data_IF_196035918588
#
_entry.id   IF_196035918588
#
_cell.length_a   1.000
_cell.length_b   1.000
_cell.length_c   1.000
_cell.angle_alpha   90.00
_cell.angle_beta   90.00
_cell.angle_gamma   90.00
#
_symmetry.space_group_name_H-M   'P 1'
#
loop_
_entity.id
_entity.type
_entity.pdbx_description
1 polymer ?
#
# COMPACT_ATOMS: atom_id res chain seq x y z
N UNK A 1 29.88 13.23 10.95
CA UNK A 1 28.12 13.03 10.83
C UNK A 1 28.18 11.23 10.29
N UNK A 2 27.43 10.74 10.44
CA UNK A 2 27.23 8.91 10.68
C UNK A 2 26.27 9.46 9.43
N UNK A 3 27.00 8.31 8.15
CA UNK A 3 26.62 7.44 6.80
C UNK A 3 25.50 6.81 7.11
N UNK A 4 25.07 6.43 8.09
CA UNK A 4 24.36 4.96 8.72
C UNK A 4 22.93 5.37 8.79
N UNK A 5 22.78 6.90 9.30
CA UNK A 5 21.46 7.79 9.50
C UNK A 5 20.76 8.36 8.36
N UNK A 6 21.78 8.82 7.78
CA UNK A 6 21.33 9.12 6.18
C UNK A 6 20.83 8.17 5.33
N UNK A 7 21.45 6.81 5.18
CA UNK A 7 20.97 5.55 4.45
C UNK A 7 19.05 5.12 5.30
N UNK A 8 19.35 4.78 6.82
CA UNK A 8 18.04 4.63 7.30
C UNK A 8 17.20 5.43 6.42
N UNK A 9 17.33 7.31 7.18
CA UNK A 9 16.49 8.04 6.78
C UNK A 9 15.85 8.19 5.00
N UNK A 10 16.88 7.65 4.28
CA UNK A 10 16.51 7.80 2.72
C UNK A 10 15.33 6.51 2.77
N UNK A 11 16.05 5.41 3.43
CA UNK A 11 15.17 4.21 3.35
C UNK A 11 13.61 4.44 4.06
N UNK A 12 13.39 4.79 4.97
CA UNK A 12 12.37 5.15 5.70
C UNK A 12 11.64 6.43 4.94
N UNK A 13 12.15 7.19 4.02
CA UNK A 13 11.16 7.67 3.01
C UNK A 13 10.79 7.31 1.77
N UNK A 14 11.36 6.05 1.16
CA UNK A 14 11.18 5.27 0.45
C UNK A 14 10.14 4.68 0.60
N UNK A 15 10.01 3.82 1.80
CA UNK A 15 8.94 2.99 2.60
C UNK A 15 8.04 3.79 2.36
N UNK A 16 7.56 5.16 3.02
CA UNK A 16 6.35 6.07 3.13
C UNK A 16 6.00 6.50 1.82
N UNK A 17 7.00 6.80 0.75
CA UNK A 17 6.56 7.26 -0.55
C UNK A 17 6.00 5.81 -1.29
N UNK A 18 6.63 4.38 -1.04
CA UNK A 18 5.83 3.18 -1.29
C UNK A 18 4.64 3.14 -0.93
N UNK A 19 4.57 3.44 0.57
CA UNK A 19 2.50 3.17 1.26
C UNK A 19 2.16 4.16 0.36
N UNK A 20 2.03 5.49 -0.09
CA UNK A 20 1.08 6.37 -0.35
C UNK A 20 0.67 6.04 -2.16
N UNK A 21 1.89 5.11 -2.65
CA UNK A 21 1.34 4.79 -4.18
C UNK A 21 0.34 3.23 -4.07
N UNK A 22 0.51 2.63 -2.92
CA UNK A 22 -0.06 1.64 -2.75
C UNK A 22 -1.72 1.90 -2.69
N UNK A 23 -1.44 2.70 -1.72
CA UNK A 23 -2.32 3.23 -1.50
C UNK A 23 -3.91 3.64 -2.27
N UNK A 24 -2.97 5.19 -3.08
CA UNK A 24 -3.57 4.88 -4.30
C UNK A 24 -4.12 4.33 -5.34
N UNK A 25 -3.21 3.38 -5.34
CA UNK A 25 -3.83 2.41 -6.46
C UNK A 25 -4.65 1.13 -5.64
N UNK A 26 -4.80 1.01 -4.30
CA UNK A 26 -6.02 0.58 -3.84
C UNK A 26 -7.11 1.09 -4.20
N UNK A 27 -7.67 2.80 -3.55
CA UNK A 27 -8.31 3.04 -4.12
C UNK A 27 -9.27 3.10 -5.52
N UNK A 28 -7.99 3.33 -6.22
CA UNK A 28 -8.29 3.30 -7.53
C UNK A 28 -8.94 1.81 -8.31
N UNK A 29 -8.50 0.71 -7.79
CA UNK A 29 -8.91 -0.53 -7.67
C UNK A 29 -10.52 -0.65 -7.04
N UNK A 30 -10.32 -0.05 -5.73
CA UNK A 30 -12.11 -0.01 -5.14
C UNK A 30 -13.01 0.61 -5.55
N UNK A 31 -12.46 1.65 -6.91
CA UNK A 31 -13.25 2.15 -7.31
C UNK A 31 -14.43 1.64 -8.78
N UNK A 32 -12.89 1.12 -9.41
CA UNK A 32 -13.29 0.00 -10.87
C UNK A 32 -14.03 -1.36 -9.90
N UNK A 33 -13.90 -1.92 -8.91
CA UNK A 33 -14.99 -2.95 -8.15
C UNK A 33 -16.39 -2.38 -7.89
N UNK A 34 -16.16 -1.31 -7.33
CA UNK A 34 -17.52 -0.81 -7.11
C UNK A 34 -18.19 -0.89 -8.46
N UNK A 35 -17.83 0.26 -8.97
CA UNK A 35 -18.41 0.14 -10.54
C UNK A 35 -18.99 -1.06 -11.80
N UNK A 36 -18.55 -2.04 -10.82
CA UNK A 36 -18.78 -3.69 -11.70
C UNK A 36 -17.98 -4.08 -12.10
N UNK A 37 -17.11 -3.62 -12.34
CA UNK A 37 -15.88 -4.54 -12.96
C UNK A 37 -15.19 -5.53 -11.70
N UNK A 38 -15.98 -6.49 -11.79
CA UNK A 38 -15.61 -7.34 -11.17
C UNK A 38 -15.35 -8.92 -12.21
N UNK A 39 -14.54 -10.37 -12.62
CA UNK A 39 -13.23 -9.72 -11.92
C UNK A 39 -12.96 -9.31 -13.10
N UNK A 40 -11.77 -8.18 -12.80
CA UNK A 40 -10.86 -8.40 -14.09
C UNK A 40 -9.87 -8.97 -14.62
N UNK A 41 -9.28 -9.66 -13.70
CA UNK A 41 -8.33 -11.03 -14.12
C UNK A 41 -7.24 -11.74 -12.77
N UNK A 42 -6.71 -12.60 -13.20
CA UNK A 42 -6.15 -13.25 -11.99
C UNK A 42 -5.39 -12.86 -11.34
N UNK A 43 -4.14 -11.89 -11.97
CA UNK A 43 -3.27 -11.35 -12.16
C UNK A 43 -3.72 -9.86 -11.26
N UNK A 44 -4.46 -9.32 -11.79
CA UNK A 44 -5.00 -8.19 -11.12
C UNK A 44 -5.44 -8.96 -9.83
N UNK A 45 -6.07 -9.80 -9.54
CA UNK A 45 -6.79 -10.50 -8.35
C UNK A 45 -5.54 -10.53 -7.58
N UNK A 46 -4.63 -11.18 -7.83
CA UNK A 46 -3.51 -11.86 -7.14
C UNK A 46 -2.40 -10.73 -6.66
N UNK A 47 -2.33 -9.53 -7.60
CA UNK A 47 -1.95 -8.04 -7.61
C UNK A 47 -2.35 -7.20 -6.16
N UNK A 48 -3.55 -7.47 -6.45
CA UNK A 48 -4.39 -6.38 -5.16
C UNK A 48 -4.41 -7.17 -3.73
N UNK A 49 -4.05 -8.53 -3.69
CA UNK A 49 -3.86 -9.27 -2.35
C UNK A 49 -2.76 -8.56 -2.35
N UNK A 50 -1.49 -8.71 -2.54
CA UNK A 50 0.23 -8.67 -2.17
C UNK A 50 -0.28 -6.99 -2.08
N UNK A 51 -0.88 -6.43 -2.45
CA UNK A 51 -0.56 -4.80 -2.07
C UNK A 51 -1.31 -4.74 -1.13
N UNK A 52 -2.09 -5.11 -0.79
CA UNK A 52 -3.43 -5.04 0.58
C UNK A 52 -2.05 -5.81 1.87
N UNK A 53 -1.52 -6.60 1.35
CA UNK A 53 -0.41 -7.34 2.73
C UNK A 53 0.52 -6.25 2.52
N UNK A 54 1.23 -5.86 1.51
CA UNK A 54 2.13 -4.85 1.78
C UNK A 54 1.92 -3.64 2.14
N UNK A 55 0.50 -2.89 2.36
CA UNK A 55 -0.17 -1.93 3.27
C UNK A 55 0.06 -2.20 4.55
N UNK A 56 -0.47 -3.07 4.75
CA UNK A 56 -0.74 -3.76 6.09
C UNK A 56 0.36 -3.54 6.83
N UNK A 57 1.57 -4.42 6.33
CA UNK A 57 2.98 -4.54 6.69
C UNK A 57 3.90 -2.82 7.04
N UNK A 58 3.70 -1.83 5.87
CA UNK A 58 4.08 -0.77 6.20
C UNK A 58 3.50 0.05 6.97
N UNK A 59 1.91 -0.01 7.00
CA UNK A 59 1.29 0.44 8.30
C UNK A 59 1.74 0.08 9.83
N UNK A 60 2.18 -1.23 9.64
CA UNK A 60 2.24 -1.61 10.67
C UNK A 60 3.69 -1.23 11.67
N UNK A 61 4.35 -1.18 10.64
CA UNK A 61 5.69 -0.58 10.91
C UNK A 61 5.88 0.83 11.32
N UNK A 62 5.04 2.09 10.86
CA UNK A 62 4.80 3.09 11.15
C UNK A 62 3.99 3.18 11.84
N UNK A 63 3.26 2.71 12.79
CA UNK A 63 2.16 2.76 13.33
C UNK A 63 0.91 3.27 12.79
N UNK A 64 0.47 3.39 11.71
CA UNK A 64 0.10 4.07 10.76
C UNK A 64 -1.68 2.75 11.06
N UNK A 65 -2.60 3.58 11.80
CA UNK A 65 -3.91 2.58 11.67
C UNK A 65 -4.06 2.12 10.32
N UNK A 66 -4.61 0.67 9.77
CA UNK A 66 -5.27 0.40 9.26
C UNK A 66 -7.05 0.29 8.74
N UNK A 67 -7.35 0.82 9.74
CA UNK A 67 -8.87 0.46 9.97
C UNK A 67 -9.73 1.58 8.83
N UNK A 68 -9.13 0.76 7.22
CA UNK A 68 -10.86 1.56 6.18
C UNK A 68 -11.60 0.47 7.04
N UNK A 69 -12.53 1.48 7.02
CA UNK A 69 -13.66 1.14 7.10
C UNK A 69 -14.52 0.10 6.26
N UNK A 70 -14.49 -1.19 5.94
CA UNK A 70 -15.43 -1.43 4.76
C UNK A 70 -16.61 -1.51 5.52
N UNK A 71 -17.42 -0.44 4.44
CA UNK A 71 -19.04 -0.09 4.69
C UNK A 71 -19.50 -0.93 3.27
#
# INVERSE_FOLDING_TARGET
>A
MNTNNYLLKESHRDEIEELVKLVRMDEKYSALVSDGFLPLDEFSSFYNFLRISRIEELSQKYGISSESKHV
#
